data_IF_680224406802
#
_entry.id   IF_680224406802
#
_cell.length_a   1.000
_cell.length_b   1.000
_cell.length_c   1.000
_cell.angle_alpha   90.00
_cell.angle_beta   90.00
_cell.angle_gamma   90.00
#
_symmetry.space_group_name_H-M   'P 1'
#
loop_
_entity.id
_entity.type
_entity.pdbx_description
1 polymer ?
#
# COMPACT_ATOMS: atom_id res chain seq x y z
N UNK A 1 12.31 21.65 -9.88
CA UNK A 1 12.33 20.41 -8.80
C UNK A 1 10.80 20.44 -8.46
N UNK A 2 10.85 18.79 -8.61
CA UNK A 2 9.20 18.59 -8.54
C UNK A 2 9.30 18.30 -7.09
N UNK A 3 8.35 18.15 -6.30
CA UNK A 3 8.40 17.83 -4.83
C UNK A 3 7.56 16.37 -4.94
N UNK A 4 7.53 16.22 -3.63
CA UNK A 4 6.92 14.56 -3.27
C UNK A 4 5.64 14.54 -4.20
N UNK A 5 4.94 15.57 -2.99
CA UNK A 5 3.52 16.16 -3.23
C UNK A 5 3.16 15.93 -5.10
N UNK A 6 3.83 16.80 -5.47
CA UNK A 6 3.63 17.38 -7.13
C UNK A 6 3.71 15.55 -8.02
N UNK A 7 4.82 15.17 -7.70
CA UNK A 7 5.40 13.58 -8.09
C UNK A 7 3.91 12.45 -8.02
N UNK A 8 3.17 12.80 -6.16
CA UNK A 8 2.25 12.01 -6.13
C UNK A 8 0.90 12.08 -6.57
N UNK A 9 0.52 13.38 -7.07
CA UNK A 9 -0.40 14.05 -7.89
C UNK A 9 -0.53 13.26 -9.36
N UNK A 10 0.46 13.90 -9.68
CA UNK A 10 0.94 12.85 -11.28
C UNK A 10 0.76 11.30 -11.29
N UNK A 11 0.90 11.01 -10.48
CA UNK A 11 0.96 9.59 -10.31
C UNK A 11 -0.51 9.09 -10.09
N UNK A 12 -1.55 9.72 -9.32
CA UNK A 12 -2.44 9.73 -8.83
C UNK A 12 -3.14 9.96 -10.57
N UNK A 13 -3.13 10.87 -11.49
CA UNK A 13 -3.71 11.00 -12.16
C UNK A 13 -3.71 9.65 -13.19
N UNK A 14 -2.68 9.14 -13.31
CA UNK A 14 -1.90 8.39 -14.14
C UNK A 14 -2.77 7.03 -13.58
N UNK A 15 -2.85 6.99 -12.97
CA UNK A 15 -3.02 5.88 -12.01
C UNK A 15 -4.82 5.57 -12.76
N UNK A 16 -5.67 7.02 -12.48
CA UNK A 16 -6.82 7.04 -12.78
C UNK A 16 -7.41 7.23 -14.41
N UNK A 17 -5.99 7.37 -15.51
CA UNK A 17 -6.27 6.80 -16.77
C UNK A 17 -5.73 5.32 -16.83
N UNK A 18 -5.10 4.78 -16.47
CA UNK A 18 -5.01 3.59 -16.56
C UNK A 18 -3.77 3.00 -17.34
N UNK A 19 -2.53 4.45 -17.01
CA UNK A 19 -1.09 4.30 -16.90
C UNK A 19 -0.31 3.47 -15.90
N UNK A 20 -0.61 2.64 -15.63
CA UNK A 20 -0.46 2.13 -14.63
C UNK A 20 1.11 1.78 -14.37
N UNK A 21 1.98 1.72 -15.26
CA UNK A 21 3.47 1.52 -15.33
C UNK A 21 4.06 2.58 -14.68
N UNK A 22 3.49 3.92 -15.53
CA UNK A 22 4.04 5.14 -15.41
C UNK A 22 3.59 5.38 -13.50
N UNK A 23 2.10 5.18 -13.50
CA UNK A 23 2.19 5.50 -11.67
C UNK A 23 2.65 5.08 -10.78
N UNK A 24 3.09 3.79 -10.95
CA UNK A 24 4.68 2.77 -10.14
C UNK A 24 5.94 3.51 -10.28
N UNK A 25 5.92 4.04 -11.45
CA UNK A 25 7.44 4.83 -11.33
C UNK A 25 7.60 5.78 -10.34
N UNK A 26 6.63 6.69 -10.93
CA UNK A 26 6.08 7.89 -9.61
C UNK A 26 5.75 7.76 -8.48
N UNK A 27 5.27 6.69 -8.19
CA UNK A 27 4.97 6.15 -6.55
C UNK A 27 6.34 6.04 -6.03
N UNK A 28 7.77 5.43 -6.81
CA UNK A 28 8.45 4.53 -6.67
C UNK A 28 9.43 5.98 -6.11
N UNK A 29 9.10 6.85 -6.71
CA UNK A 29 10.07 8.39 -6.64
C UNK A 29 9.42 8.94 -5.57
N UNK A 30 8.61 8.99 -5.37
CA UNK A 30 7.76 9.47 -3.96
C UNK A 30 8.41 8.65 -2.68
N UNK A 31 8.39 7.78 -2.68
CA UNK A 31 8.74 6.88 -1.31
C UNK A 31 10.44 6.76 -1.05
N UNK A 32 10.83 6.81 -2.60
CA UNK A 32 12.16 7.68 -2.69
C UNK A 32 12.71 8.59 -1.92
N UNK A 33 11.76 9.37 -2.20
CA UNK A 33 11.77 10.90 -1.42
C UNK A 33 11.61 11.28 -0.02
N UNK A 34 10.57 10.75 0.24
CA UNK A 34 10.03 10.27 1.33
C UNK A 34 9.85 8.73 2.02
N UNK A 35 10.66 8.12 2.20
CA UNK A 35 10.30 6.54 2.75
C UNK A 35 8.66 6.85 3.67
N UNK A 36 8.71 7.30 4.66
CA UNK A 36 7.56 7.74 5.60
C UNK A 36 6.25 7.59 5.24
N UNK A 37 6.46 8.20 3.87
CA UNK A 37 4.87 8.37 3.16
C UNK A 37 4.35 7.51 3.02
N UNK A 38 3.50 7.16 3.59
CA UNK A 38 2.28 5.62 3.44
C UNK A 38 1.24 5.97 2.73
N UNK A 39 0.81 7.39 2.34
CA UNK A 39 0.01 7.30 1.10
C UNK A 39 0.67 6.91 0.17
N UNK A 40 1.80 6.97 0.16
CA UNK A 40 3.01 6.97 -1.39
C UNK A 40 2.80 5.35 -1.72
N UNK A 41 3.63 4.58 -0.38
CA UNK A 41 3.62 2.95 -0.14
C UNK A 41 2.28 2.31 -0.37
N UNK A 42 1.42 2.60 0.18
CA UNK A 42 -0.15 2.11 0.05
C UNK A 42 -0.83 2.38 -1.44
N UNK A 43 -0.89 3.79 -2.28
CA UNK A 43 -0.72 3.88 -3.53
C UNK A 43 0.06 3.01 -4.38
N UNK A 44 1.26 2.65 -4.30
CA UNK A 44 2.48 1.71 -4.68
C UNK A 44 2.03 0.13 -4.67
N UNK A 45 1.77 -0.04 -3.80
CA UNK A 45 0.65 -1.58 -3.67
C UNK A 45 -0.60 -1.62 -4.51
N UNK A 46 -1.50 -0.71 -4.35
CA UNK A 46 -2.74 -0.80 -5.13
C UNK A 46 -2.22 -0.83 -6.40
N UNK A 47 -1.34 -0.18 -7.34
CA UNK A 47 -0.70 -0.12 -8.75
C UNK A 47 -0.27 -0.88 -8.87
N UNK A 48 0.66 -1.82 -8.09
CA UNK A 48 1.43 -3.20 -8.19
C UNK A 48 0.69 -4.30 -8.31
N UNK A 49 -0.60 -4.04 -7.39
CA UNK A 49 -1.33 -5.24 -7.41
C UNK A 49 -2.29 -5.40 -8.68
N UNK A 50 -2.55 -3.91 -9.46
CA UNK A 50 -3.60 -3.78 -10.46
C UNK A 50 -2.64 -4.34 -11.63
N UNK A 51 -1.07 -4.12 -11.59
CA UNK A 51 -0.51 -4.75 -12.41
C UNK A 51 -0.14 -6.16 -12.62
N UNK A 52 -0.32 -6.82 -11.61
CA UNK A 52 -0.42 -7.95 -11.42
C UNK A 52 0.82 -8.87 -10.54
N UNK A 53 1.76 -7.83 -10.22
CA UNK A 53 2.96 -7.58 -9.52
C UNK A 53 2.78 -8.04 -8.09
N UNK A 54 1.52 -8.76 -7.54
CA UNK A 54 1.66 -9.19 -6.31
C UNK A 54 2.73 -9.34 -5.40
N UNK A 55 4.06 -9.93 -5.64
CA UNK A 55 4.87 -9.77 -4.26
C UNK A 55 5.48 -8.48 -3.63
N UNK A 56 5.59 -7.96 -5.13
CA UNK A 56 5.73 -6.33 -4.87
C UNK A 56 4.91 -5.37 -4.31
N UNK A 57 3.96 -5.64 -4.45
CA UNK A 57 2.86 -5.28 -3.97
C UNK A 57 2.66 -5.56 -2.87
N UNK A 58 2.82 -6.75 -1.80
CA UNK A 58 3.09 -6.86 -0.77
C UNK A 58 3.94 -6.44 0.00
N UNK A 59 5.29 -6.30 -0.66
CA UNK A 59 6.44 -5.50 -0.36
C UNK A 59 5.89 -3.76 0.32
N UNK A 60 5.35 -3.46 -0.30
CA UNK A 60 5.27 -2.08 -0.78
C UNK A 60 3.90 -1.63 0.52
N UNK A 61 2.87 -2.65 0.95
CA UNK A 61 1.96 -3.40 1.42
C UNK A 61 2.64 -3.34 3.16
N UNK A 62 3.01 -4.18 3.39
CA UNK A 62 3.81 -4.68 4.40
C UNK A 62 4.71 -2.97 4.93
N UNK A 63 5.44 -2.30 3.91
CA UNK A 63 6.09 -1.22 4.13
C UNK A 63 4.69 0.02 5.05
N UNK A 64 3.74 -0.28 4.49
CA UNK A 64 2.52 0.81 4.98
C UNK A 64 1.76 0.30 6.09
N UNK A 65 1.87 -0.65 6.52
CA UNK A 65 1.63 -1.23 7.97
C UNK A 65 2.79 -1.23 8.92
N UNK A 66 4.12 -1.42 8.72
CA UNK A 66 5.12 -0.94 9.45
C UNK A 66 4.76 0.67 10.10
N UNK A 67 4.99 1.26 9.11
CA UNK A 67 4.52 2.77 9.27
C UNK A 67 3.05 3.27 10.03
N UNK A 68 1.76 2.64 9.77
CA UNK A 68 0.62 2.66 10.49
C UNK A 68 0.14 1.70 10.88
N UNK A 69 0.32 0.74 12.09
CA UNK A 69 0.23 -0.50 12.58
C UNK A 69 -1.36 -0.17 12.75
N UNK A 70 -1.77 0.63 12.86
CA UNK A 70 -3.02 1.22 13.49
C UNK A 70 -4.15 1.65 12.68
N UNK A 71 -3.95 1.30 11.30
CA UNK A 71 -4.89 2.20 10.10
C UNK A 71 -5.61 0.70 9.39
N UNK A 72 -6.71 0.78 9.41
CA UNK A 72 -7.09 -0.78 9.33
C UNK A 72 -7.23 -0.50 7.51
N UNK A 73 -7.44 0.84 6.99
CA UNK A 73 -7.43 0.60 5.44
C UNK A 73 -5.99 -0.48 4.94
N UNK A 74 -4.69 0.24 5.47
CA UNK A 74 -3.65 -0.36 5.05
C UNK A 74 -3.22 -2.18 5.14
N UNK A 75 -4.24 -2.58 6.30
CA UNK A 75 -3.99 -3.53 6.89
C UNK A 75 -4.86 -4.77 5.76
N UNK A 76 -6.19 -3.85 5.45
CA UNK A 76 -7.04 -4.66 4.38
C UNK A 76 -6.17 -4.54 3.17
N UNK A 77 -5.78 -3.56 2.96
CA UNK A 77 -5.06 -3.75 1.59
C UNK A 77 -3.98 -4.55 1.43
N UNK A 78 -2.87 -4.91 2.57
CA UNK A 78 -2.27 -6.20 2.32
C UNK A 78 -2.79 -7.11 2.91
N UNK A 79 -4.20 -7.32 3.28
CA UNK A 79 -4.70 -8.81 3.08
C UNK A 79 -5.24 -8.99 1.49
N UNK A 80 -5.63 -8.14 0.69
CA UNK A 80 -6.05 -8.26 -0.41
C UNK A 80 -4.80 -9.17 -1.77
N UNK A 81 -3.72 -8.10 -1.22
CA UNK A 81 -2.94 -8.64 -2.12
C UNK A 81 -1.68 -9.63 -1.61
N UNK A 82 -1.91 -10.45 -0.24
CA UNK A 82 -1.62 -11.71 0.03
C UNK A 82 -2.56 -12.51 -0.85
N UNK A 83 -3.89 -12.68 -0.17
CA UNK A 83 -4.86 -13.43 -1.08
C UNK A 83 -4.77 -13.49 -2.91
N UNK A 84 -4.43 -12.39 -3.42
CA UNK A 84 -4.06 -12.18 -5.31
C UNK A 84 -2.97 -13.29 -5.49
N UNK A 85 -1.45 -13.20 -4.39
CA UNK A 85 -0.96 -14.14 -4.38
C UNK A 85 -0.91 -15.40 -4.27
N UNK A 86 -2.11 -15.66 -3.52
CA UNK A 86 -2.18 -17.19 -3.12
C UNK A 86 -1.87 -17.36 -1.84
N UNK A 87 -1.14 -16.21 -1.43
CA UNK A 87 -0.70 -16.41 0.62
C UNK A 87 -2.19 -16.51 1.30
N UNK A 88 -3.03 -17.69 1.59
CA UNK A 88 -4.06 -17.43 1.90
C UNK A 88 -3.84 -17.23 3.70
N UNK A 89 -3.36 -17.99 4.30
CA UNK A 89 -2.54 -17.64 5.65
C UNK A 89 -2.39 -16.11 6.04
N UNK A 90 -1.51 -15.80 5.37
CA UNK A 90 -0.98 -13.99 5.47
C UNK A 90 -2.13 -13.59 5.17
N UNK A 91 -3.01 -13.45 4.27
CA UNK A 91 -3.85 -12.90 3.86
C UNK A 91 -5.08 -12.72 5.06
N UNK A 92 -5.29 -13.77 5.86
CA UNK A 92 -6.02 -13.60 6.91
C UNK A 92 -5.59 -13.68 7.99
N UNK A 93 -4.52 -13.69 8.54
CA UNK A 93 -3.53 -12.73 9.42
C UNK A 93 -3.61 -11.53 9.53
N UNK A 94 -3.53 -10.76 8.25
CA UNK A 94 -3.86 -9.31 7.85
C UNK A 94 -5.42 -9.32 7.91
N UNK A 95 -5.95 -9.60 7.39
CA UNK A 95 -7.41 -9.33 7.57
C UNK A 95 -8.31 -9.28 8.81
N UNK A 96 -7.32 -10.40 9.88
CA UNK A 96 -7.81 -10.31 11.37
C UNK A 96 -7.05 -8.72 11.77
N UNK A 97 -6.19 -8.58 11.75
CA UNK A 97 -5.64 -7.55 11.94
C UNK A 97 -6.47 -6.14 12.03
N UNK A 98 -6.90 -6.01 10.50
CA UNK A 98 -8.37 -5.00 10.28
C UNK A 98 -9.48 -5.15 10.64
N UNK A 99 -9.73 -6.48 10.89
CA UNK A 99 -11.03 -6.82 12.09
C UNK A 99 -10.95 -6.07 13.28
N UNK A 100 -9.83 -6.53 14.13
CA UNK A 100 -9.29 -5.59 15.40
C UNK A 100 -10.00 -4.21 15.48
N UNK A 101 -8.98 -3.83 14.35
CA UNK A 101 -8.85 -2.27 14.14
C UNK A 101 -10.65 -1.69 14.22
N UNK A 102 -11.33 -2.19 13.24
CA UNK A 102 -13.06 -2.23 12.89
C UNK A 102 -13.67 -1.83 14.21
N UNK A 103 -13.11 -2.92 15.14
CA UNK A 103 -13.77 -2.93 16.59
C UNK A 103 -13.17 -1.97 17.52
N UNK A 104 -11.84 -1.06 16.74
CA UNK A 104 -11.70 -0.28 18.37
C UNK A 104 -10.63 -0.83 18.47
N UNK A 105 -9.89 -2.14 18.87
CA UNK A 105 -8.62 -2.43 19.06
C UNK A 105 -7.45 -1.68 18.34
N UNK A 106 -6.31 -2.35 18.67
CA UNK A 106 -5.19 -1.60 18.44
C UNK A 106 -4.33 -2.93 18.46
N UNK A 107 -3.44 -2.81 17.05
CA UNK A 107 -2.13 -3.69 16.85
C UNK A 107 -0.86 -3.44 17.32
N UNK A 108 -0.32 -2.31 17.75
CA UNK A 108 0.62 -1.46 18.02
C UNK A 108 0.25 -0.38 18.56
N UNK A 109 1.49 -0.49 20.07
CA UNK A 109 1.33 1.13 20.78
C UNK A 109 -0.06 1.46 21.85
N UNK A 110 0.44 2.42 22.31
CA UNK A 110 -0.89 3.36 22.69
C UNK A 110 -1.46 3.92 21.94
#
# INVERSE_FOLDING_TARGET
>A
METRDEIFDDANGDLAIGELESAVGKYRRCVGLDPEFVDGWHALGMALMKLGHFPEAIEAGKKATELRPNDQIVWTSLSLFYNRNGDIKEAEAAGAKAKILSWGGKIAGT
#
